data_IF_340220329141
#
_entry.id   IF_340220329141
#
_cell.length_a   1.000
_cell.length_b   1.000
_cell.length_c   1.000
_cell.angle_alpha   90.00
_cell.angle_beta   90.00
_cell.angle_gamma   90.00
#
_symmetry.space_group_name_H-M   'P 1'
#
loop_
_entity.id
_entity.type
_entity.pdbx_description
1 polymer ?
#
# COMPACT_ATOMS: atom_id res chain seq x y z
N UNK A 1 5.84 -11.78 -11.14
CA UNK A 1 4.29 -11.16 -10.90
C UNK A 1 4.03 -10.29 -9.88
N UNK A 2 5.14 -10.97 -8.72
CA UNK A 2 4.89 -9.92 -7.40
C UNK A 2 5.02 -8.75 -7.58
N UNK A 3 6.26 -8.49 -8.51
CA UNK A 3 6.67 -7.08 -9.23
C UNK A 3 5.83 -6.19 -9.40
N UNK A 4 4.90 -6.49 -10.03
CA UNK A 4 3.65 -5.78 -10.79
C UNK A 4 2.77 -5.55 -9.47
N UNK A 5 2.42 -6.53 -8.57
CA UNK A 5 1.37 -5.88 -7.49
C UNK A 5 2.25 -5.32 -6.05
N UNK A 6 3.19 -5.25 -6.21
CA UNK A 6 4.33 -4.47 -5.20
C UNK A 6 4.18 -2.73 -5.77
N UNK A 7 4.68 -2.90 -7.02
CA UNK A 7 4.80 -1.32 -7.58
C UNK A 7 3.39 -0.98 -8.09
N UNK A 8 2.25 -1.62 -7.91
CA UNK A 8 0.96 -0.78 -7.63
C UNK A 8 0.25 -0.66 -6.26
N UNK A 9 0.52 -1.33 -5.66
CA UNK A 9 0.09 -1.23 -3.93
C UNK A 9 1.11 0.27 -3.47
N UNK A 10 2.60 0.15 -3.62
CA UNK A 10 3.72 1.46 -3.73
C UNK A 10 2.92 2.18 -4.45
N UNK A 11 2.43 2.68 -5.35
CA UNK A 11 1.55 4.53 -5.90
C UNK A 11 0.11 4.50 -5.42
N UNK A 12 -0.26 3.15 -4.46
CA UNK A 12 -1.46 3.39 -4.20
C UNK A 12 -1.36 4.13 -2.77
N UNK A 13 -0.42 3.66 -2.15
CA UNK A 13 0.19 4.51 -0.96
C UNK A 13 0.65 5.71 -0.72
N UNK A 14 1.52 5.77 -1.78
CA UNK A 14 1.61 7.31 -2.52
C UNK A 14 0.64 8.30 -2.85
N UNK A 15 -0.04 7.82 -3.69
CA UNK A 15 -1.86 8.50 -3.89
C UNK A 15 -2.77 8.82 -2.50
N UNK A 16 -2.62 7.83 -1.56
CA UNK A 16 -3.16 7.96 -0.57
C UNK A 16 -2.55 8.88 0.76
N UNK A 17 -1.32 9.19 0.79
CA UNK A 17 -0.78 9.49 1.22
C UNK A 17 -0.60 11.23 1.41
N UNK A 18 -0.60 11.95 -0.13
CA UNK A 18 -1.39 12.88 -0.63
C UNK A 18 -2.74 13.65 -0.12
N UNK A 19 -3.40 12.35 -0.40
CA UNK A 19 -5.17 12.63 -0.48
C UNK A 19 -5.64 12.57 0.58
N UNK A 20 -5.36 11.40 1.85
CA UNK A 20 -6.12 11.43 2.65
C UNK A 20 -5.43 12.17 3.88
N UNK A 21 -5.92 12.41 5.05
CA UNK A 21 -5.19 12.59 6.42
C UNK A 21 -4.62 11.57 6.69
N UNK A 22 -3.32 11.93 7.09
CA UNK A 22 -2.55 11.05 8.36
C UNK A 22 -3.17 9.57 9.03
N UNK A 23 -4.58 10.28 9.55
CA UNK A 23 -5.38 9.71 10.53
C UNK A 23 -6.01 8.32 9.79
N UNK A 24 -6.43 8.61 8.25
CA UNK A 24 -7.54 7.94 7.52
C UNK A 24 -7.19 6.19 7.78
N UNK A 25 -8.43 5.57 8.33
CA UNK A 25 -7.98 4.11 8.54
C UNK A 25 -7.45 3.10 7.00
N UNK A 26 -7.83 3.74 5.71
CA UNK A 26 -7.41 3.49 4.37
C UNK A 26 -5.91 3.09 4.38
N UNK A 27 -5.10 4.06 4.94
CA UNK A 27 -3.91 4.00 4.72
C UNK A 27 -3.30 2.77 6.07
N UNK A 28 -3.92 2.14 6.87
CA UNK A 28 -3.79 1.13 7.32
C UNK A 28 -4.08 -0.68 6.81
N UNK A 29 -5.13 0.01 5.79
CA UNK A 29 -4.85 -1.16 4.80
C UNK A 29 -4.27 -1.65 3.76
N UNK A 30 -3.52 -0.02 2.86
CA UNK A 30 -3.06 -0.46 2.37
C UNK A 30 -0.97 -0.67 2.94
N UNK A 31 -0.84 -0.36 3.97
CA UNK A 31 0.75 -0.72 4.43
C UNK A 31 0.23 -2.31 4.54
N UNK A 32 -1.06 -2.68 5.12
CA UNK A 32 -1.17 -4.53 5.45
C UNK A 32 -0.98 -4.97 3.81
N UNK A 33 -1.36 -4.52 3.13
CA UNK A 33 -1.46 -5.22 1.97
C UNK A 33 -0.30 -5.49 1.25
N UNK A 34 0.84 -4.38 2.01
CA UNK A 34 1.87 -4.46 1.34
C UNK A 34 2.78 -5.20 1.76
N UNK A 35 2.56 -5.22 3.51
CA UNK A 35 3.38 -6.29 4.39
C UNK A 35 2.57 -7.60 4.04
N UNK A 36 1.64 -7.80 3.22
CA UNK A 36 0.99 -9.18 3.44
C UNK A 36 1.51 -9.85 1.84
N UNK A 37 1.56 -8.78 0.92
CA UNK A 37 2.89 -9.03 -0.29
C UNK A 37 4.47 -9.20 -0.36
N UNK A 38 4.77 -8.81 0.69
CA UNK A 38 5.77 -9.05 1.01
C UNK A 38 6.43 -10.24 1.65
N UNK A 39 5.80 -10.59 2.05
CA UNK A 39 5.58 -11.94 3.55
C UNK A 39 5.12 -13.31 2.19
N UNK A 40 5.10 -12.94 1.09
CA UNK A 40 4.54 -13.93 -0.06
C UNK A 40 5.60 -13.80 -1.14
N UNK A 41 6.95 -12.79 -0.91
CA UNK A 41 8.50 -12.97 -2.04
C UNK A 41 9.46 -14.19 -0.86
#
# INVERSE_FOLDING_TARGET
>A
QYSLAMKNVQQAIDIAQIKLPSTHSDLVDYRETYEKIQKKI
#
